data_IF_506205163840
#
_entry.id   IF_506205163840
#
_cell.length_a   1.000
_cell.length_b   1.000
_cell.length_c   1.000
_cell.angle_alpha   90.00
_cell.angle_beta   90.00
_cell.angle_gamma   90.00
#
_symmetry.space_group_name_H-M   'P 1'
#
loop_
_entity.id
_entity.type
_entity.pdbx_description
1 polymer ?
#
# COMPACT_ATOMS: atom_id res chain seq x y z
N UNK A 1 10.57 9.70 -5.86
CA UNK A 1 9.84 8.30 -4.79
C UNK A 1 10.94 7.57 -4.66
N UNK A 2 12.68 7.81 -5.11
CA UNK A 2 13.66 7.00 -5.07
C UNK A 2 14.36 7.29 -3.66
N UNK A 3 14.56 6.34 -2.76
CA UNK A 3 15.07 7.01 -1.91
C UNK A 3 16.35 5.99 -1.44
N UNK A 4 17.46 7.00 -0.77
CA UNK A 4 18.88 6.24 -0.74
C UNK A 4 18.95 5.19 -0.21
N UNK A 5 19.01 4.43 -0.53
CA UNK A 5 19.18 2.91 0.86
C UNK A 5 21.03 2.24 0.03
N UNK A 6 21.21 1.37 0.64
CA UNK A 6 22.51 0.68 0.44
C UNK A 6 22.51 -0.24 -0.75
N UNK A 7 22.98 -0.48 -1.37
CA UNK A 7 23.20 -1.03 -3.05
C UNK A 7 22.87 -2.57 -2.69
N UNK A 8 23.67 -3.25 -1.51
CA UNK A 8 23.03 -4.56 -1.19
C UNK A 8 21.57 -4.55 -1.41
N UNK A 9 20.65 -3.89 -0.47
CA UNK A 9 19.71 -3.73 -0.08
C UNK A 9 18.70 -4.43 -1.56
N UNK A 10 17.98 -5.68 -1.12
CA UNK A 10 17.61 -6.59 -1.62
C UNK A 10 16.07 -5.88 -2.77
N UNK A 11 15.79 -4.96 -1.94
CA UNK A 11 14.39 -4.25 -2.38
C UNK A 11 14.93 -3.44 -3.70
N UNK A 12 14.51 -3.19 -4.55
CA UNK A 12 14.28 -2.85 -6.00
C UNK A 12 14.24 -1.60 -5.95
N UNK A 13 14.99 -0.40 -5.01
CA UNK A 13 13.91 0.96 -4.88
C UNK A 13 14.14 1.89 -6.47
N UNK A 14 14.83 1.62 -7.35
CA UNK A 14 15.05 2.03 -8.50
C UNK A 14 14.16 1.89 -9.27
N UNK A 15 12.77 0.48 -9.09
CA UNK A 15 11.79 0.48 -10.16
C UNK A 15 10.54 1.69 -10.02
N UNK A 16 10.90 2.54 -9.10
CA UNK A 16 9.96 3.92 -9.20
C UNK A 16 10.05 4.69 -9.94
N UNK A 17 11.46 4.89 -10.67
CA UNK A 17 12.33 6.27 -11.20
C UNK A 17 12.22 5.59 -12.47
N UNK A 18 12.22 4.41 -12.74
CA UNK A 18 12.69 3.10 -13.85
C UNK A 18 11.22 3.42 -14.23
N UNK A 19 10.15 2.93 -13.65
CA UNK A 19 8.72 3.15 -14.37
C UNK A 19 8.23 4.48 -14.60
N UNK A 20 8.74 5.60 -13.54
CA UNK A 20 7.78 6.90 -13.87
C UNK A 20 8.78 7.10 -15.54
N UNK A 21 9.97 6.84 -15.99
CA UNK A 21 10.65 7.38 -16.83
C UNK A 21 9.85 6.52 -18.48
N UNK A 22 9.82 5.04 -17.54
CA UNK A 22 8.93 4.52 -18.75
C UNK A 22 7.68 5.08 -19.35
N UNK A 23 7.44 5.40 -18.77
CA UNK A 23 5.54 5.48 -18.58
C UNK A 23 5.42 6.87 -19.64
N UNK A 24 6.47 7.94 -19.08
CA UNK A 24 6.59 9.26 -19.84
C UNK A 24 7.14 8.81 -21.16
N UNK A 25 8.42 8.19 -21.58
CA UNK A 25 9.01 7.83 -22.91
C UNK A 25 8.02 6.92 -23.97
N UNK A 26 7.31 6.24 -23.28
CA UNK A 26 6.35 5.47 -24.08
C UNK A 26 4.56 6.20 -24.37
N UNK A 27 4.98 7.64 -23.56
CA UNK A 27 3.56 8.53 -23.88
C UNK A 27 2.74 7.86 -23.28
N UNK A 28 2.69 7.39 -22.56
CA UNK A 28 1.08 6.80 -21.72
C UNK A 28 0.85 7.80 -20.76
N UNK A 29 1.72 8.60 -20.21
CA UNK A 29 1.14 9.37 -19.68
C UNK A 29 2.09 11.05 -20.06
N UNK A 30 1.36 12.09 -20.02
CA UNK A 30 2.12 13.52 -20.06
C UNK A 30 3.15 13.84 -19.36
N UNK A 31 2.28 13.64 -17.83
CA UNK A 31 2.95 14.30 -16.50
C UNK A 31 2.69 13.29 -15.65
N UNK A 32 3.13 13.63 -14.11
CA UNK A 32 2.83 13.30 -12.95
C UNK A 32 2.50 14.08 -12.07
N UNK A 33 1.21 14.24 -11.58
CA UNK A 33 1.17 15.16 -10.05
C UNK A 33 1.90 15.17 -9.25
N UNK A 34 2.55 15.93 -8.32
CA UNK A 34 3.48 15.71 -7.47
C UNK A 34 3.02 16.15 -5.77
N UNK A 35 2.79 15.06 -5.51
CA UNK A 35 2.25 14.48 -3.77
C UNK A 35 2.45 15.59 -3.10
N UNK A 36 1.58 16.22 -2.20
CA UNK A 36 1.76 16.82 -0.62
C UNK A 36 2.73 15.80 0.30
N UNK A 37 3.96 16.33 1.14
CA UNK A 37 4.14 15.77 1.94
C UNK A 37 2.91 15.48 2.99
N UNK A 38 2.60 13.60 3.32
CA UNK A 38 1.18 12.85 4.09
C UNK A 38 1.36 13.90 5.32
N UNK A 39 0.69 14.59 6.26
CA UNK A 39 0.58 14.50 7.15
C UNK A 39 0.86 13.97 8.30
N UNK A 40 1.07 14.16 9.19
CA UNK A 40 1.20 13.10 10.38
C UNK A 40 -0.64 13.35 11.30
N UNK A 41 -1.43 13.85 11.02
CA UNK A 41 -2.74 13.84 11.27
C UNK A 41 -3.61 13.06 10.30
N UNK A 42 -2.89 13.22 9.10
CA UNK A 42 -3.40 12.21 8.07
C UNK A 42 -2.99 10.50 8.44
N UNK A 43 -1.86 10.33 8.37
CA UNK A 43 -1.48 8.85 8.66
C UNK A 43 -2.19 8.88 9.70
N UNK A 44 -1.82 9.45 11.25
CA UNK A 44 -2.76 9.18 12.32
C UNK A 44 -4.12 8.02 12.58
N UNK A 45 -4.78 8.41 11.34
CA UNK A 45 -6.16 7.61 10.97
C UNK A 45 -5.68 6.14 10.43
N UNK A 46 -4.58 6.11 10.26
CA UNK A 46 -4.11 4.54 10.65
C UNK A 46 -2.96 3.72 10.93
N UNK A 47 -2.39 4.74 11.72
CA UNK A 47 -1.46 4.81 12.33
C UNK A 47 -1.16 5.20 13.94
N UNK A 48 -0.26 4.87 15.16
CA UNK A 48 -0.02 5.25 15.97
C UNK A 48 0.70 6.70 16.04
N UNK A 49 0.24 7.75 16.59
CA UNK A 49 1.12 8.66 16.65
C UNK A 49 2.64 8.27 17.02
N UNK A 50 3.14 7.42 18.33
CA UNK A 50 4.22 6.87 19.17
C UNK A 50 5.05 6.41 17.37
N UNK A 51 3.97 5.44 16.96
CA UNK A 51 5.33 4.85 15.39
C UNK A 51 5.20 5.67 14.24
N UNK A 52 3.95 6.69 14.38
CA UNK A 52 4.69 7.99 12.97
C UNK A 52 5.96 8.91 13.59
N UNK A 53 6.26 9.08 14.83
CA UNK A 53 6.78 10.19 15.49
C UNK A 53 8.43 9.43 15.12
N UNK A 54 8.17 8.06 15.66
CA UNK A 54 9.40 6.85 15.92
C UNK A 54 10.00 7.41 14.46
N UNK A 55 9.35 7.22 13.52
CA UNK A 55 10.05 6.66 11.90
C UNK A 55 10.26 8.40 11.71
N UNK A 56 9.60 9.36 12.05
CA UNK A 56 9.74 10.85 11.71
C UNK A 56 11.17 11.19 12.21
N UNK A 57 11.55 11.29 13.85
CA UNK A 57 12.88 11.00 14.21
C UNK A 57 13.63 10.51 14.24
N UNK A 58 13.65 8.85 13.71
CA UNK A 58 14.19 7.77 13.15
C UNK A 58 14.96 7.08 14.85
N UNK A 59 13.64 7.03 15.57
CA UNK A 59 14.42 6.47 17.05
C UNK A 59 13.29 4.93 17.23
N UNK A 60 13.50 4.62 16.04
CA UNK A 60 13.02 3.71 15.82
C UNK A 60 13.80 2.23 16.16
N UNK A 61 13.83 1.15 16.76
CA UNK A 61 14.90 0.33 17.29
C UNK A 61 15.25 -0.87 16.15
N UNK A 62 16.62 -0.73 16.68
CA UNK A 62 16.99 -2.01 15.00
C UNK A 62 16.46 -3.28 14.57
N UNK A 63 15.87 -3.61 15.46
CA UNK A 63 15.07 -4.64 15.56
C UNK A 63 13.12 -4.66 14.58
N UNK A 64 13.19 -3.52 14.91
CA UNK A 64 11.94 -2.63 13.80
C UNK A 64 12.21 -2.62 12.69
N UNK A 65 13.63 -1.44 12.68
CA UNK A 65 14.07 -1.69 10.96
C UNK A 65 14.17 -2.53 10.81
N UNK A 66 14.82 -3.98 10.94
CA UNK A 66 15.09 -4.98 10.44
C UNK A 66 13.73 -5.44 9.64
N UNK A 67 12.67 -5.58 10.68
CA UNK A 67 11.69 -5.78 10.13
C UNK A 67 10.81 -5.35 8.76
N UNK A 68 11.00 -3.86 8.88
CA UNK A 68 11.19 -2.97 7.90
C UNK A 68 11.72 -3.35 6.87
N UNK A 69 12.73 -3.72 7.00
CA UNK A 69 13.77 -4.26 5.55
C UNK A 69 14.69 -2.83 5.15
N UNK A 70 14.39 -1.61 5.37
CA UNK A 70 15.18 -0.53 5.08
C UNK A 70 16.04 0.33 6.39
N UNK A 71 17.15 1.20 5.56
CA UNK A 71 17.50 2.06 6.95
C UNK A 71 16.51 3.09 7.15
N UNK A 72 16.07 3.25 8.71
CA UNK A 72 15.29 4.46 8.27
C UNK A 72 16.20 5.82 8.47
N UNK A 73 16.44 6.22 7.27
CA UNK A 73 17.21 7.67 7.49
C UNK A 73 16.34 8.72 6.41
N UNK A 74 16.43 10.14 6.52
CA UNK A 74 15.76 10.67 6.23
C UNK A 74 15.35 10.82 4.73
N UNK A 75 16.04 9.96 3.51
CA UNK A 75 15.29 9.79 2.04
C UNK A 75 14.35 8.75 2.36
N UNK A 76 14.85 7.72 3.33
CA UNK A 76 13.29 6.99 3.42
C UNK A 76 12.12 7.21 4.08
N UNK A 77 12.29 8.02 5.19
CA UNK A 77 11.35 9.06 5.89
C UNK A 77 10.52 9.48 4.85
N UNK A 78 11.44 10.62 4.32
CA UNK A 78 10.64 11.50 3.11
C UNK A 78 10.32 10.83 2.09
N UNK A 79 10.41 9.98 1.87
CA UNK A 79 10.35 9.05 0.21
C UNK A 79 8.62 8.83 1.14
N UNK A 80 8.44 7.73 2.44
CA UNK A 80 7.16 7.14 3.01
C UNK A 80 6.13 8.17 2.95
N UNK A 81 6.46 9.61 3.39
CA UNK A 81 5.73 10.06 3.82
C UNK A 81 4.99 10.96 2.50
N UNK A 82 5.97 10.73 1.46
CA UNK A 82 5.37 11.60 0.14
C UNK A 82 4.75 10.58 -0.73
N UNK A 83 5.00 9.22 -0.53
CA UNK A 83 4.45 7.78 -1.29
C UNK A 83 3.02 7.83 -0.57
N UNK A 84 2.66 7.95 0.86
CA UNK A 84 1.82 7.61 1.86
C UNK A 84 0.77 8.88 0.62
N UNK A 85 1.18 10.03 0.98
CA UNK A 85 0.37 11.16 0.18
C UNK A 85 0.14 11.51 -0.99
N UNK A 86 0.94 10.57 -2.06
CA UNK A 86 0.48 10.07 -3.17
C UNK A 86 -0.54 9.15 -3.44
N UNK A 87 -1.06 8.05 -2.82
CA UNK A 87 -1.92 7.45 -2.87
C UNK A 87 -3.11 8.57 -1.94
N UNK A 88 -2.90 8.78 -1.22
CA UNK A 88 -4.42 10.48 -1.17
C UNK A 88 -4.76 11.56 -1.70
N UNK A 89 -3.69 11.30 -2.71
CA UNK A 89 -4.38 12.40 -3.79
C UNK A 89 -4.67 11.90 -4.95
N UNK A 90 -3.98 10.49 -5.75
CA UNK A 90 -4.67 9.55 -6.52
C UNK A 90 -5.87 9.15 -6.16
N UNK A 91 -6.68 8.90 -4.64
CA UNK A 91 -7.86 8.48 -4.09
C UNK A 91 -9.05 9.96 -4.21
N UNK A 92 -7.99 11.27 -4.12
CA UNK A 92 -8.78 12.51 -4.42
C UNK A 92 -8.94 12.33 -5.79
N UNK A 93 -8.28 12.30 -6.23
CA UNK A 93 -8.34 12.72 -7.98
C UNK A 93 -9.88 11.55 -8.35
N UNK A 94 -9.38 10.30 -8.11
CA UNK A 94 -9.93 9.18 -8.13
C UNK A 94 -11.93 9.65 -8.04
N UNK A 95 -12.38 10.08 -7.22
CA UNK A 95 -13.44 10.73 -6.88
C UNK A 95 -14.31 11.94 -7.46
N UNK A 96 -13.20 12.45 -8.06
CA UNK A 96 -13.57 13.71 -9.89
C UNK A 96 -13.51 12.63 -10.78
N UNK A 97 -12.27 11.75 -11.23
CA UNK A 97 -11.54 11.28 -12.33
C UNK A 97 -12.34 10.20 -12.78
N UNK A 98 -12.87 9.44 -11.64
CA UNK A 98 -13.44 7.83 -11.66
C UNK A 98 -11.90 6.78 -11.04
N UNK A 99 -10.67 7.19 -11.91
CA UNK A 99 -9.92 6.01 -12.00
C UNK A 99 -8.41 7.35 -11.78
N UNK A 100 -7.41 7.07 -10.84
CA UNK A 100 -6.06 7.64 -10.27
C UNK A 100 -5.27 6.53 -9.93
N UNK A 101 -4.05 6.55 -10.51
CA UNK A 101 -2.80 5.61 -10.40
C UNK A 101 -1.77 6.32 -9.34
N UNK A 102 -1.44 5.75 -8.50
CA UNK A 102 0.00 5.95 -7.72
C UNK A 102 0.78 5.00 -7.77
N UNK A 103 2.28 5.20 -8.77
CA UNK A 103 3.19 4.23 -8.89
C UNK A 103 4.25 4.18 -7.82
N UNK A 104 4.04 4.58 -6.76
CA UNK A 104 4.59 4.47 -5.42
C UNK A 104 3.90 3.90 -4.02
N UNK A 105 2.81 3.58 -4.02
CA UNK A 105 1.96 2.97 -3.14
C UNK A 105 1.88 1.36 -3.21
N UNK A 106 1.10 0.68 -2.36
CA UNK A 106 0.88 -0.19 -2.18
C UNK A 106 1.50 -0.64 -0.94
N UNK A 107 2.02 -0.45 0.18
CA UNK A 107 2.68 -0.62 1.18
C UNK A 107 1.57 -1.44 2.31
N UNK A 108 1.58 -2.77 1.88
CA UNK A 108 -0.03 -3.29 2.56
C UNK A 108 0.84 -4.38 3.47
N UNK A 109 2.21 -4.04 4.05
CA UNK A 109 2.42 -5.03 5.54
C UNK A 109 2.70 -4.33 6.75
N UNK A 110 2.71 -3.18 6.43
CA UNK A 110 2.54 -1.63 7.65
C UNK A 110 1.24 -1.89 8.45
N UNK A 111 1.59 -2.51 10.03
CA UNK A 111 0.32 -2.44 10.84
C UNK A 111 0.16 -0.83 11.09
N UNK A 112 -0.67 -0.64 12.57
CA UNK A 112 -1.60 0.64 13.12
C UNK A 112 -0.07 0.83 13.67
N UNK A 113 0.77 -0.03 14.69
CA UNK A 113 1.70 0.05 15.02
C UNK A 113 3.35 0.26 14.84
N UNK A 114 3.53 -0.70 13.59
CA UNK A 114 4.93 -1.14 13.30
C UNK A 114 4.60 -1.28 11.56
N UNK A 115 6.04 -1.37 11.01
CA UNK A 115 6.06 -1.36 9.50
C UNK A 115 6.78 -2.68 9.62
N UNK A 116 6.69 -3.14 8.53
CA UNK A 116 7.40 -4.34 7.48
C UNK A 116 7.09 -4.79 6.22
N UNK A 117 8.35 -5.61 6.11
CA UNK A 117 8.05 -6.20 4.31
C UNK A 117 8.26 -4.75 3.14
N UNK A 118 9.11 -4.04 3.77
CA UNK A 118 9.50 -3.02 3.12
C UNK A 118 8.40 -1.91 3.14
N UNK A 119 7.41 -2.06 4.15
CA UNK A 119 6.35 -0.80 3.97
C UNK A 119 6.37 -0.16 5.28
N UNK A 120 6.59 0.78 5.07
CA UNK A 120 6.81 2.00 6.44
C UNK A 120 6.27 2.93 7.03
N UNK A 121 4.83 3.01 6.04
CA UNK A 121 3.45 3.27 6.51
C UNK A 121 2.21 2.16 5.44
N UNK A 122 1.28 1.92 6.13
CA UNK A 122 0.11 1.78 4.98
C UNK A 122 -0.62 2.61 4.04
N UNK A 123 -0.30 3.51 3.15
CA UNK A 123 -0.72 4.23 2.60
C UNK A 123 -2.28 4.16 2.20
N UNK A 124 -2.73 2.92 1.45
CA UNK A 124 -4.37 2.33 1.14
C UNK A 124 -5.03 2.15 2.68
N UNK A 125 -4.32 2.09 3.69
CA UNK A 125 -4.98 2.34 4.83
C UNK A 125 -5.60 3.39 5.20
N UNK A 126 -4.46 4.30 5.26
CA UNK A 126 -4.20 5.93 5.35
C UNK A 126 -5.20 6.61 4.50
N UNK A 127 -5.12 6.21 3.16
CA UNK A 127 -5.99 6.80 2.34
C UNK A 127 -7.63 6.55 2.42
N UNK A 128 -7.58 5.50 2.80
CA UNK A 128 -9.35 5.07 3.37
C UNK A 128 -9.99 5.65 3.75
N UNK A 129 -8.88 5.92 5.23
CA UNK A 129 -9.37 6.16 6.29
C UNK A 129 -9.87 7.95 6.36
N UNK A 130 -8.51 8.17 5.37
CA UNK A 130 -8.68 9.73 4.91
C UNK A 130 -10.31 9.98 4.25
N UNK A 131 -10.56 9.54 3.02
CA UNK A 131 -11.81 9.38 2.01
C UNK A 131 -12.66 9.38 3.28
N UNK A 132 -12.90 8.31 4.28
CA UNK A 132 -14.27 8.05 5.06
C UNK A 132 -14.37 9.42 6.19
N UNK A 133 -12.63 9.81 6.84
CA UNK A 133 -12.74 10.47 7.46
C UNK A 133 -13.66 12.28 6.57
N UNK A 134 -13.56 12.35 5.69
CA UNK A 134 -14.06 13.49 4.86
C UNK A 134 -15.42 12.98 3.90
N UNK A 135 -16.10 12.47 4.30
CA UNK A 135 -17.63 12.04 4.12
C UNK A 135 -17.62 11.78 2.20
N UNK A 136 -16.41 12.02 1.72
CA UNK A 136 -16.28 11.34 0.48
C UNK A 136 -16.86 9.92 0.05
N UNK A 137 -16.76 8.81 1.15
CA UNK A 137 -17.14 7.66 0.77
C UNK A 137 -17.39 6.77 2.54
N UNK A 138 -18.24 5.76 1.79
CA UNK A 138 -18.58 5.20 3.61
C UNK A 138 -18.26 3.83 3.37
N UNK A 139 -18.54 3.30 2.18
CA UNK A 139 -17.77 1.92 2.29
C UNK A 139 -16.44 1.61 1.46
N UNK A 140 -15.51 0.89 1.83
CA UNK A 140 -14.02 0.47 0.98
C UNK A 140 -14.44 -1.14 0.33
N UNK A 141 -13.86 -1.10 -0.50
CA UNK A 141 -13.69 -2.51 -0.80
C UNK A 141 -11.94 -1.90 -1.55
N UNK A 142 -11.34 -3.00 -0.72
CA UNK A 142 -9.45 -3.09 -0.49
C UNK A 142 -9.37 -4.32 -1.37
N UNK A 143 -8.80 -4.15 -3.27
CA UNK A 143 -8.71 -5.62 -3.61
C UNK A 143 -7.16 -5.22 -3.72
N UNK A 144 -6.08 -6.57 -3.33
CA UNK A 144 -4.79 -6.89 -3.12
C UNK A 144 -4.49 -7.44 -3.76
N UNK A 145 -3.70 -7.75 -5.14
CA UNK A 145 -3.50 -8.65 -5.79
C UNK A 145 -1.97 -8.70 -5.73
N UNK A 146 -1.17 -8.58 -4.26
CA UNK A 146 0.06 -8.88 -4.35
C UNK A 146 0.28 -10.19 -4.27
N UNK A 147 1.43 -10.82 -4.70
CA UNK A 147 1.99 -11.58 -4.15
C UNK A 147 1.84 -12.47 -3.03
N UNK A 148 2.08 -11.44 -2.03
CA UNK A 148 2.25 -11.24 -1.00
C UNK A 148 0.72 -10.79 -0.18
N UNK A 149 0.61 -11.43 0.78
CA UNK A 149 -0.78 -11.32 1.54
C UNK A 149 -1.27 -9.41 2.46
N UNK A 150 -1.76 -9.34 1.54
CA UNK A 150 -1.59 -7.68 2.69
C UNK A 150 -2.47 -7.47 4.49
N UNK A 151 -1.01 -8.58 4.90
CA UNK A 151 -1.68 -8.58 6.49
C UNK A 151 -1.76 -7.69 7.18
N UNK A 152 -1.23 -6.29 6.74
CA UNK A 152 -1.12 -5.72 7.43
C UNK A 152 -2.53 -4.47 7.43
N UNK A 153 -2.81 -4.23 6.36
CA UNK A 153 -4.06 -4.17 5.90
C UNK A 153 -5.16 -4.71 6.30
N UNK A 154 -5.42 -6.14 6.53
CA UNK A 154 -6.17 -6.63 7.00
C UNK A 154 -6.51 -6.61 8.58
N UNK A 155 -4.87 -6.72 9.12
CA UNK A 155 -5.06 -5.78 10.88
C UNK A 155 -5.31 -4.56 10.88
N UNK A 156 -5.28 -3.65 10.16
CA UNK A 156 -5.57 -2.34 10.23
C UNK A 156 -7.62 -2.33 10.31
N UNK A 157 -7.62 -3.13 9.51
CA UNK A 157 -9.16 -3.20 9.20
C UNK A 157 -9.94 -4.77 9.92
N UNK A 158 -9.78 -5.11 10.70
CA UNK A 158 -10.45 -6.63 10.84
C UNK A 158 -11.45 -6.10 11.96
N UNK A 159 -11.74 -5.11 12.22
CA UNK A 159 -13.21 -4.87 13.03
C UNK A 159 -14.31 -3.70 12.60
N UNK A 160 -13.51 -3.84 11.05
CA UNK A 160 -14.57 -2.31 10.51
C UNK A 160 -15.04 -2.97 9.47
N UNK A 161 -16.51 -2.98 9.41
CA UNK A 161 -17.55 -3.46 8.45
C UNK A 161 -17.72 -2.63 7.40
N UNK A 162 -17.24 -1.25 7.16
CA UNK A 162 -17.21 -0.47 6.42
C UNK A 162 -16.30 -0.57 5.58
N UNK A 163 -14.83 -1.40 5.81
CA UNK A 163 -14.23 -1.43 4.38
C UNK A 163 -13.86 -3.19 4.31
N UNK A 164 -13.85 -3.67 3.58
CA UNK A 164 -13.91 -5.36 2.68
C UNK A 164 -12.30 -5.06 2.55
N UNK A 165 -11.51 -5.62 2.67
CA UNK A 165 -10.09 -6.74 2.75
C UNK A 165 -10.33 -7.87 2.01
N UNK A 166 -9.91 -7.67 0.45
CA UNK A 166 -9.75 -8.91 -0.40
C UNK A 166 -8.14 -8.99 -0.52
N UNK A 167 -7.61 -10.37 -0.81
CA UNK A 167 -6.40 -10.29 -0.84
C UNK A 167 -5.69 -12.11 -1.50
N UNK A 168 -5.19 -12.09 -2.76
CA UNK A 168 -5.26 -13.07 -3.51
C UNK A 168 -3.98 -13.42 -3.56
N UNK A 169 -2.95 -14.11 -3.39
CA UNK A 169 -1.53 -14.14 -2.88
C UNK A 169 -1.21 -15.68 -2.51
N UNK A 170 -0.17 -15.78 -2.65
CA UNK A 170 1.02 -16.83 -2.42
C UNK A 170 0.56 -17.37 -1.22
N UNK A 171 -0.12 -18.60 -1.36
CA UNK A 171 -0.18 -19.23 0.18
C UNK A 171 1.58 -19.50 0.90
N UNK A 172 2.57 -20.05 0.01
CA UNK A 172 4.11 -20.43 0.74
C UNK A 172 4.59 -19.19 0.66
N UNK A 173 4.32 -18.17 0.26
CA UNK A 173 5.43 -16.53 0.61
C UNK A 173 5.35 -15.74 1.90
N UNK A 174 6.00 -14.49 1.86
CA UNK A 174 5.43 -13.95 2.63
C UNK A 174 3.86 -13.20 3.28
N UNK A 175 3.78 -12.98 4.61
CA UNK A 175 4.27 -13.56 5.57
C UNK A 175 4.17 -14.75 5.78
N UNK A 176 4.90 -15.73 7.06
CA UNK A 176 4.70 -16.93 7.26
C UNK A 176 3.44 -17.42 7.80
N UNK A 177 3.05 -16.38 8.94
CA UNK A 177 1.69 -16.17 9.48
C UNK A 177 0.91 -15.29 8.75
N UNK A 178 -0.03 -16.37 7.97
CA UNK A 178 -0.79 -15.56 7.27
C UNK A 178 -2.19 -14.41 8.57
N UNK A 179 -2.30 -13.30 8.11
CA UNK A 179 -3.84 -12.96 8.96
C UNK A 179 -5.24 -13.00 8.50
N UNK A 180 -6.25 -13.03 9.07
CA UNK A 180 -6.98 -13.15 8.61
C UNK A 180 -8.18 -12.00 7.85
N UNK A 181 -8.04 -11.62 6.48
CA UNK A 181 -8.79 -10.62 6.16
C UNK A 181 -10.65 -11.08 6.00
N UNK A 182 -11.31 -10.43 5.07
CA UNK A 182 -12.59 -10.68 4.82
C UNK A 182 -12.68 -11.57 3.70
N UNK A 183 -11.93 -11.66 2.57
CA UNK A 183 -11.59 -12.87 1.54
C UNK A 183 -10.15 -12.93 1.61
N UNK A 184 -9.33 -14.00 1.72
CA UNK A 184 -8.57 -14.44 1.20
C UNK A 184 -8.38 -15.76 0.26
N UNK A 185 -7.49 -15.64 -0.87
CA UNK A 185 -7.67 -16.23 -1.71
C UNK A 185 -6.04 -16.55 -1.82
N UNK A 186 -5.90 -17.86 -1.17
CA UNK A 186 -4.73 -18.57 -0.96
C UNK A 186 -3.71 -19.37 -2.26
N UNK A 187 -3.50 -19.14 -3.20
CA UNK A 187 -2.72 -19.70 -4.19
C UNK A 187 -1.68 -20.29 -3.83
N UNK A 188 -1.35 -21.42 -4.75
CA UNK A 188 -0.12 -22.66 -5.10
C UNK A 188 0.71 -21.76 -5.56
N UNK A 189 2.20 -22.07 -5.28
CA UNK A 189 3.42 -21.64 -6.07
C UNK A 189 3.18 -21.76 -7.58
N UNK A 190 2.84 -22.34 -8.18
CA UNK A 190 2.91 -22.68 -9.76
C UNK A 190 1.79 -22.27 -10.62
N UNK A 191 1.16 -21.51 -9.67
CA UNK A 191 -0.65 -21.14 -10.80
C UNK A 191 -0.11 -20.55 -12.04
N UNK A 192 -1.25 -21.00 -13.15
CA UNK A 192 -0.70 -20.63 -14.22
C UNK A 192 -1.76 -19.55 -14.51
N UNK A 193 -1.57 -18.35 -15.54
CA UNK A 193 -2.18 -17.61 -15.81
C UNK A 193 -3.48 -17.31 -16.27
N UNK A 194 -3.57 -18.49 -16.31
CA UNK A 194 -5.91 -18.77 -16.95
C UNK A 194 -6.23 -18.94 -15.74
N UNK A 195 -5.94 -19.35 -14.86
CA UNK A 195 -6.21 -20.16 -13.41
C UNK A 195 -6.07 -18.60 -12.52
N UNK A 196 -5.00 -18.38 -12.51
CA UNK A 196 -5.11 -16.95 -11.72
C UNK A 196 -5.93 -15.72 -12.82
N UNK A 197 -5.94 -15.70 -13.66
CA UNK A 197 -7.13 -14.43 -14.30
C UNK A 197 -8.45 -15.16 -13.78
N UNK A 198 -8.89 -16.94 -13.74
CA UNK A 198 -10.11 -16.99 -13.71
C UNK A 198 -10.65 -16.75 -12.01
N UNK A 199 -9.53 -16.73 -11.58
CA UNK A 199 -10.12 -16.13 -10.11
C UNK A 199 -10.60 -15.19 -9.50
N UNK A 200 -9.15 -13.53 -10.46
CA UNK A 200 -9.75 -12.16 -10.84
C UNK A 200 -11.20 -12.46 -10.90
N UNK A 201 -12.15 -12.96 -11.69
CA UNK A 201 -13.39 -12.94 -11.80
C UNK A 201 -14.66 -13.18 -10.69
N UNK A 202 -14.08 -13.47 -9.79
CA UNK A 202 -14.97 -13.71 -8.50
C UNK A 202 -14.75 -12.33 -7.68
N UNK A 203 -14.07 -11.85 -7.67
CA UNK A 203 -13.60 -10.10 -7.16
C UNK A 203 -14.40 -9.23 -8.04
N UNK A 204 -14.54 -9.32 -9.48
CA UNK A 204 -15.31 -8.62 -9.92
C UNK A 204 -16.95 -8.49 -9.42
N UNK A 205 -17.52 -7.39 -9.60
CA UNK A 205 -18.90 -6.72 -9.33
C UNK A 205 -19.44 -7.36 -10.58
N UNK A 206 -20.99 -8.57 -10.38
CA UNK A 206 -22.00 -8.65 -11.05
C UNK A 206 -22.41 -7.49 -11.81
N UNK A 207 -21.87 -6.91 -12.98
CA UNK A 207 -22.60 -5.92 -13.30
C UNK A 207 -24.25 -7.03 -13.54
N UNK A 208 -25.16 -6.01 -12.59
CA UNK A 208 -26.32 -6.33 -13.02
C UNK A 208 -26.93 -5.54 -14.13
N UNK A 209 -27.07 -6.16 -15.04
CA UNK A 209 -27.97 -5.89 -16.65
C UNK A 209 -28.89 -5.43 -16.42
N UNK A 210 -29.32 -3.97 -16.20
CA UNK A 210 -30.76 -3.47 -16.07
C UNK A 210 -30.99 -3.27 -17.22
#
# INVERSE_FOLDING_TARGET
>A
YVAKINDDNKFPIRKFGELANYLVNQKIVDRFYKPDYCSEETLSRAHSLEYITSIKKKTIDTKSQKKIGFPINDSVVNRSFRATGGTVLASKLAIDHRIACNTAGGSHHATYNEGAGYCVFNDVAVATRYLQSKGYVKNVLIVDLDVHQGNGTSDIFKNDKSVFTFSMHCKSNYPAKKNKGDLDVSLDDNIEDEEYLSLIHISEPTRRSV
#
